data_IF_585304159231
#
_entry.id   IF_585304159231
#
_cell.length_a   1.000
_cell.length_b   1.000
_cell.length_c   1.000
_cell.angle_alpha   90.00
_cell.angle_beta   90.00
_cell.angle_gamma   90.00
#
_symmetry.space_group_name_H-M   'P 1'
#
loop_
_entity.id
_entity.type
_entity.pdbx_description
1 polymer ?
#
# COMPACT_ATOMS: atom_id res chain seq x y z
N UNK A 1 -14.71 5.78 -9.03
CA UNK A 1 -13.71 5.14 -8.13
C UNK A 1 -14.00 5.63 -6.47
N UNK A 2 -15.52 5.84 -5.69
CA UNK A 2 -15.68 6.14 -4.81
C UNK A 2 -16.15 5.12 -3.83
N UNK A 3 -15.64 3.74 -3.08
CA UNK A 3 -15.85 3.32 -2.20
C UNK A 3 -14.95 3.28 -1.21
N UNK A 4 -14.60 3.23 0.06
CA UNK A 4 -13.85 2.85 1.39
C UNK A 4 -13.62 1.84 1.34
N UNK A 5 -13.46 0.79 0.11
CA UNK A 5 -13.32 -1.05 0.30
C UNK A 5 -11.50 -0.82 -0.31
N UNK A 6 -11.44 -2.01 0.69
CA UNK A 6 -9.80 -2.43 0.58
C UNK A 6 -9.93 -3.18 -0.70
N UNK A 7 -8.56 -2.90 -1.27
CA UNK A 7 -8.00 -3.25 -2.58
C UNK A 7 -6.96 -4.03 -2.05
N UNK A 8 -6.91 -5.75 -2.93
CA UNK A 8 -6.11 -6.81 -3.30
C UNK A 8 -5.76 -6.42 -4.33
N UNK A 9 -4.34 -6.60 -5.04
CA UNK A 9 -3.62 -6.38 -5.76
C UNK A 9 -2.63 -7.67 -5.87
N UNK A 10 -3.01 -8.56 -6.94
CA UNK A 10 -2.31 -9.77 -7.19
C UNK A 10 -1.60 -9.84 -8.35
N UNK A 11 -0.24 -10.59 -8.40
CA UNK A 11 0.47 -10.76 -9.43
C UNK A 11 1.74 -11.02 -9.42
N UNK A 12 2.56 -11.66 -10.24
CA UNK A 12 4.32 -12.16 -10.73
C UNK A 12 4.88 -10.78 -9.41
N UNK A 13 5.89 -10.92 -9.14
CA UNK A 13 7.22 -10.07 -8.68
C UNK A 13 7.50 -9.61 -9.97
N UNK A 14 7.50 -7.98 -9.59
CA UNK A 14 8.11 -6.81 -10.95
C UNK A 14 7.27 -7.13 -11.35
N UNK A 15 5.70 -6.97 -11.06
CA UNK A 15 4.59 -6.34 -12.70
C UNK A 15 4.53 -4.96 -12.24
N UNK A 16 4.96 -4.33 -11.36
CA UNK A 16 4.61 -2.90 -10.31
C UNK A 16 3.72 -2.88 -10.17
N UNK A 17 2.91 -3.94 -8.66
CA UNK A 17 1.87 -3.49 -8.22
C UNK A 17 1.81 -2.63 -7.48
N UNK A 18 3.12 -2.16 -6.82
CA UNK A 18 3.16 -0.50 -6.00
C UNK A 18 3.11 0.68 -6.55
N UNK A 19 3.73 0.45 -7.37
CA UNK A 19 3.02 1.78 -8.92
C UNK A 19 1.75 2.10 -9.35
N UNK A 20 0.91 0.61 -9.31
CA UNK A 20 -0.75 0.65 -9.78
C UNK A 20 -1.14 1.29 -8.49
N UNK A 21 -0.89 0.77 -7.21
CA UNK A 21 -1.18 0.53 -5.93
C UNK A 21 -0.92 2.71 -5.68
N UNK A 22 -0.24 3.27 -6.03
CA UNK A 22 0.30 5.02 -6.02
C UNK A 22 -0.53 5.24 -7.04
N UNK A 23 -0.53 4.97 -8.39
CA UNK A 23 -2.02 5.50 -9.59
C UNK A 23 -3.38 5.07 -8.90
N UNK A 24 -4.29 4.22 -8.09
CA UNK A 24 -5.30 4.12 -7.64
C UNK A 24 -5.48 4.97 -6.53
N UNK A 25 -4.50 5.44 -5.41
CA UNK A 25 -4.33 6.60 -4.56
C UNK A 25 -4.56 7.56 -5.48
N UNK A 26 -3.61 8.40 -6.25
CA UNK A 26 -3.63 9.64 -6.72
C UNK A 26 -5.04 9.62 -7.46
N UNK A 27 -5.93 8.76 -8.07
CA UNK A 27 -7.00 9.12 -8.48
C UNK A 27 -8.21 8.69 -8.14
N UNK A 28 -8.05 8.54 -6.32
CA UNK A 28 -8.65 8.44 -5.30
C UNK A 28 -9.28 10.02 -4.87
N UNK A 29 -10.21 10.04 -3.85
CA UNK A 29 -10.77 10.91 -2.97
C UNK A 29 -9.53 11.62 -2.03
N UNK A 30 -8.67 10.66 -1.87
CA UNK A 30 -7.83 10.87 -0.57
C UNK A 30 -6.51 10.82 -1.47
N UNK A 31 -6.35 11.47 -2.71
CA UNK A 31 -5.23 11.29 -3.72
C UNK A 31 -4.26 12.67 -2.90
N UNK A 32 -5.11 13.52 -2.93
CA UNK A 32 -3.80 14.72 -1.89
C UNK A 32 -3.25 14.72 -0.66
N UNK A 33 -4.19 13.23 0.11
CA UNK A 33 -3.41 13.20 1.49
C UNK A 33 -2.18 11.94 1.35
N UNK A 34 -1.51 11.50 2.33
CA UNK A 34 -0.21 10.70 2.43
C UNK A 34 -0.39 9.57 2.21
N UNK A 35 0.33 8.68 1.20
CA UNK A 35 0.74 7.37 1.01
C UNK A 35 1.90 6.95 1.62
N UNK A 36 1.21 5.67 2.31
CA UNK A 36 2.65 4.84 3.02
C UNK A 36 2.76 3.88 2.01
N UNK A 37 3.49 3.74 1.45
CA UNK A 37 4.26 2.34 0.87
C UNK A 37 5.02 1.37 1.79
N UNK A 38 4.53 0.20 2.09
CA UNK A 38 5.65 -0.63 3.24
C UNK A 38 5.38 -2.02 2.94
N UNK A 39 6.63 -2.32 2.11
CA UNK A 39 6.98 -4.03 1.64
C UNK A 39 7.13 -5.06 3.41
N UNK A 40 6.12 -5.89 2.92
CA UNK A 40 6.71 -6.76 4.64
C UNK A 40 7.55 -7.39 3.88
N UNK A 41 8.00 -7.96 3.21
CA UNK A 41 9.17 -8.92 3.48
C UNK A 41 10.77 -8.16 3.84
N UNK A 42 10.65 -6.83 3.50
CA UNK A 42 11.57 -5.90 4.09
C UNK A 42 11.50 -5.86 5.23
N UNK A 43 10.33 -6.02 6.54
CA UNK A 43 10.83 -5.83 7.92
C UNK A 43 11.16 -7.17 8.74
N UNK A 44 11.49 -7.59 9.87
CA UNK A 44 11.38 -8.56 11.02
C UNK A 44 10.25 -8.55 11.52
N UNK A 45 9.72 -9.93 11.26
CA UNK A 45 8.51 -10.13 12.46
C UNK A 45 8.54 -9.10 13.29
N UNK A 46 9.55 -9.80 14.25
CA UNK A 46 9.78 -9.13 15.88
C UNK A 46 9.82 -7.41 15.93
N UNK A 47 9.75 -6.74 14.87
CA UNK A 47 10.05 -4.84 14.50
C UNK A 47 8.29 -4.61 13.80
N UNK A 48 7.76 -5.79 13.04
CA UNK A 48 6.32 -5.62 12.93
C UNK A 48 5.40 -4.76 13.69
N UNK A 49 5.26 -5.31 14.98
CA UNK A 49 4.12 -4.23 15.43
C UNK A 49 4.93 -2.99 15.90
N UNK A 50 5.86 -2.78 16.60
CA UNK A 50 6.95 -1.65 17.00
C UNK A 50 6.92 -0.50 15.75
N UNK A 51 7.13 -1.22 14.29
CA UNK A 51 6.82 0.00 13.13
C UNK A 51 5.73 0.68 12.66
N UNK A 52 4.85 -0.31 13.01
CA UNK A 52 3.33 -0.39 12.06
C UNK A 52 2.32 0.77 13.68
N UNK A 53 2.33 0.44 14.91
CA UNK A 53 1.72 0.84 15.50
C UNK A 53 2.40 1.85 16.66
N UNK A 54 3.48 1.77 16.53
CA UNK A 54 5.01 2.51 18.08
C UNK A 54 4.63 1.35 18.92
#
# INVERSE_FOLDING_TARGET
MNKGINILLQGATGTGKGTLAKAIHLRSHRGKKPFIAMCCAAMPETLAESELFG
#
